data_IF_793839632639
#
_entry.id   IF_793839632639
#
_cell.length_a   1.000
_cell.length_b   1.000
_cell.length_c   1.000
_cell.angle_alpha   90.00
_cell.angle_beta   90.00
_cell.angle_gamma   90.00
#
_symmetry.space_group_name_H-M   'P 1'
#
loop_
_entity.id
_entity.type
_entity.pdbx_description
1 polymer ?
#
# COMPACT_ATOMS: atom_id res chain seq x y z
N UNK A 1 7.65 -4.55 17.90
CA UNK A 1 9.15 -4.94 18.00
C UNK A 1 9.96 -5.07 16.43
N UNK A 2 9.50 -5.57 15.73
CA UNK A 2 10.39 -6.10 14.58
C UNK A 2 11.02 -4.95 13.95
N UNK A 3 9.66 -3.93 13.92
CA UNK A 3 10.50 -2.61 13.22
C UNK A 3 11.53 -1.78 13.75
N UNK A 4 12.07 -1.78 15.39
CA UNK A 4 13.06 -1.52 16.46
C UNK A 4 14.36 -2.63 15.66
N UNK A 5 14.29 -3.77 15.25
CA UNK A 5 14.93 -4.78 15.60
C UNK A 5 15.82 -4.38 13.63
N UNK A 6 14.83 -4.01 13.20
CA UNK A 6 15.13 -3.44 11.49
C UNK A 6 15.63 -1.95 11.99
N UNK A 7 15.17 -1.23 12.48
CA UNK A 7 15.63 0.55 12.10
C UNK A 7 16.89 0.62 12.55
N UNK A 8 17.06 0.13 14.38
CA UNK A 8 18.56 0.14 14.88
C UNK A 8 19.28 -1.28 14.57
N UNK A 9 19.25 -2.24 13.48
CA UNK A 9 20.21 -3.37 12.75
C UNK A 9 21.79 -3.07 13.03
N UNK A 10 22.21 -1.93 13.02
CA UNK A 10 23.36 -0.93 13.14
C UNK A 10 24.46 -1.58 14.41
N UNK A 11 23.15 -1.29 15.45
CA UNK A 11 23.56 -1.19 16.84
C UNK A 11 23.45 -2.38 17.46
N UNK A 12 22.51 -3.27 17.07
CA UNK A 12 22.35 -4.70 17.81
C UNK A 12 23.14 -5.45 16.97
N UNK A 13 24.07 -6.41 17.32
CA UNK A 13 24.42 -7.47 16.51
C UNK A 13 24.14 -8.64 16.34
N UNK A 14 23.22 -9.53 16.91
CA UNK A 14 22.49 -10.61 16.45
C UNK A 14 21.01 -10.21 16.11
N UNK A 15 20.90 -9.36 15.35
CA UNK A 15 19.76 -8.93 14.48
C UNK A 15 19.43 -9.95 13.30
N UNK A 16 19.77 -10.31 12.65
CA UNK A 16 19.76 -11.39 11.90
C UNK A 16 19.28 -12.75 12.06
N UNK A 17 20.02 -13.31 13.52
CA UNK A 17 19.54 -14.49 14.07
C UNK A 17 17.93 -14.55 15.10
N UNK A 18 17.46 -13.20 15.28
CA UNK A 18 16.30 -12.19 15.70
C UNK A 18 15.33 -12.53 15.01
N UNK A 19 15.38 -12.20 13.75
CA UNK A 19 15.18 -12.11 12.53
C UNK A 19 14.64 -13.10 11.77
N UNK A 20 15.53 -14.26 11.72
CA UNK A 20 15.56 -15.45 11.27
C UNK A 20 14.36 -16.44 11.60
N UNK A 21 14.32 -16.55 13.23
CA UNK A 21 13.11 -16.83 13.50
C UNK A 21 11.65 -16.40 13.25
N UNK A 22 11.67 -15.09 12.48
CA UNK A 22 9.84 -14.79 12.62
C UNK A 22 10.38 -14.89 10.69
N UNK A 23 11.26 -15.07 10.19
CA UNK A 23 11.25 -15.22 8.76
C UNK A 23 10.87 -17.08 8.30
N UNK A 24 11.29 -17.95 9.06
CA UNK A 24 10.55 -19.07 9.44
C UNK A 24 9.05 -19.06 9.10
N UNK A 25 8.57 -18.79 10.20
CA UNK A 25 7.31 -18.61 10.67
C UNK A 25 6.56 -17.59 9.72
N UNK A 26 6.45 -17.14 8.98
CA UNK A 26 6.40 -15.55 7.59
C UNK A 26 4.81 -15.81 7.15
N UNK A 27 5.14 -17.01 6.92
CA UNK A 27 3.05 -17.33 6.02
C UNK A 27 2.29 -17.09 7.28
N UNK A 28 2.54 -17.70 8.81
CA UNK A 28 1.27 -17.75 10.01
C UNK A 28 1.75 -16.75 10.24
N UNK A 29 1.84 -15.65 10.33
CA UNK A 29 1.86 -13.73 11.03
C UNK A 29 1.19 -13.26 10.09
N UNK A 30 0.89 -12.16 10.74
CA UNK A 30 -0.38 -11.17 9.96
C UNK A 30 0.06 -10.22 9.21
N UNK A 31 -0.58 -9.88 8.02
CA UNK A 31 -0.06 -9.11 6.92
C UNK A 31 0.46 -7.51 7.41
N UNK A 32 0.54 -6.91 8.49
CA UNK A 32 1.03 -6.01 9.16
C UNK A 32 2.32 -6.75 9.69
N UNK A 33 2.58 -7.77 10.02
CA UNK A 33 4.01 -7.94 10.88
C UNK A 33 4.74 -8.74 9.64
N UNK A 34 3.80 -9.12 8.60
CA UNK A 34 5.03 -9.59 7.75
C UNK A 34 5.65 -8.76 6.92
N UNK A 35 4.57 -6.93 6.84
CA UNK A 35 5.00 -5.87 5.74
C UNK A 35 6.38 -5.28 7.02
N UNK A 36 5.91 -5.37 8.02
CA UNK A 36 6.98 -4.93 8.87
C UNK A 36 8.18 -5.53 8.96
N UNK A 37 9.00 -7.22 8.37
CA UNK A 37 9.94 -7.88 8.82
C UNK A 37 10.10 -8.03 7.24
N UNK A 38 9.60 -7.67 6.08
CA UNK A 38 9.70 -7.23 4.89
C UNK A 38 10.74 -6.14 4.83
N UNK A 39 10.31 -5.05 5.47
CA UNK A 39 11.07 -3.83 5.51
C UNK A 39 11.91 -4.51 6.61
N UNK A 40 12.25 -4.36 7.31
CA UNK A 40 12.99 -5.18 8.44
C UNK A 40 14.64 -5.63 7.73
N UNK A 41 13.62 -6.57 7.23
CA UNK A 41 15.01 -7.20 6.41
C UNK A 41 15.98 -6.98 5.65
N UNK A 42 15.19 -5.97 4.46
CA UNK A 42 15.72 -5.15 3.64
C UNK A 42 16.92 -3.98 3.78
N UNK A 43 16.39 -3.76 5.19
CA UNK A 43 17.15 -2.29 6.09
C UNK A 43 18.21 -3.63 6.52
N UNK A 44 18.01 -4.05 6.93
CA UNK A 44 19.38 -5.08 7.54
C UNK A 44 20.16 -5.63 6.65
N UNK A 45 19.75 -6.03 5.24
CA UNK A 45 20.27 -5.86 4.49
C UNK A 45 21.40 -5.10 3.83
N UNK A 46 20.93 -3.68 3.59
CA UNK A 46 21.62 -2.49 3.17
C UNK A 46 22.49 -1.70 4.29
N UNK A 47 22.42 -2.03 5.72
CA UNK A 47 23.54 -2.00 6.86
C UNK A 47 24.23 -3.40 6.87
N UNK A 48 24.28 -4.49 6.95
CA UNK A 48 24.99 -5.40 6.56
C UNK A 48 24.71 -6.36 6.01
N UNK A 49 25.11 -6.85 4.40
CA UNK A 49 24.60 -7.35 3.08
C UNK A 49 25.42 -8.79 3.43
N UNK A 50 26.31 -9.18 3.98
CA UNK A 50 27.08 -10.47 4.41
C UNK A 50 26.25 -11.40 4.88
N UNK A 51 25.22 -11.23 6.26
CA UNK A 51 24.95 -11.41 7.34
C UNK A 51 23.51 -11.69 6.54
N UNK A 52 23.03 -10.61 5.64
CA UNK A 52 21.67 -10.78 5.48
C UNK A 52 20.81 -11.10 3.97
N UNK A 53 22.20 -11.58 3.39
CA UNK A 53 21.75 -12.00 2.10
C UNK A 53 20.71 -13.08 1.84
N UNK A 54 21.10 -14.36 2.85
CA UNK A 54 20.62 -15.42 2.52
C UNK A 54 18.47 -14.74 3.32
N UNK A 55 18.72 -14.14 4.10
CA UNK A 55 17.07 -13.63 4.90
C UNK A 55 16.37 -12.89 3.84
N UNK A 56 17.50 -11.78 3.45
CA UNK A 56 16.45 -11.39 1.88
C UNK A 56 16.03 -12.09 0.91
N UNK A 57 16.85 -12.83 0.25
CA UNK A 57 16.10 -13.86 -0.56
C UNK A 57 15.10 -14.86 -0.68
N UNK A 58 15.18 -15.05 1.23
CA UNK A 58 14.22 -15.64 1.23
C UNK A 58 12.87 -15.02 1.80
N UNK A 59 12.88 -13.99 2.27
CA UNK A 59 11.65 -13.14 2.28
C UNK A 59 11.19 -12.70 0.98
N UNK A 60 12.23 -12.31 0.09
CA UNK A 60 11.66 -11.62 -1.19
C UNK A 60 10.72 -12.46 -1.78
N UNK A 61 11.58 -14.00 -1.76
CA UNK A 61 11.17 -15.17 -2.73
C UNK A 61 9.58 -15.28 -2.45
N UNK A 62 9.57 -15.81 -1.03
CA UNK A 62 8.06 -15.91 0.02
C UNK A 62 7.35 -14.95 -0.75
N UNK A 63 7.46 -13.61 -0.32
CA UNK A 63 6.35 -12.52 -0.29
C UNK A 63 6.00 -12.49 -1.83
N UNK A 64 6.79 -12.85 -2.95
CA UNK A 64 6.31 -12.38 -4.09
C UNK A 64 5.97 -14.21 -4.69
N UNK A 65 5.84 -15.18 -4.35
CA UNK A 65 5.46 -16.60 -5.04
C UNK A 65 4.59 -16.67 -4.07
N UNK A 66 4.36 -16.51 -2.64
CA UNK A 66 3.38 -17.41 -2.07
C UNK A 66 2.10 -16.77 -1.30
N UNK A 67 2.37 -15.82 -0.38
CA UNK A 67 1.73 -14.72 -0.13
C UNK A 67 0.40 -14.03 -1.34
N UNK A 68 -0.53 -14.14 -0.61
CA UNK A 68 -1.55 -13.49 -1.41
C UNK A 68 -2.37 -11.84 -1.21
N UNK A 69 -2.08 -11.19 -0.29
CA UNK A 69 -2.22 -10.31 -0.25
C UNK A 69 -1.23 -9.32 -1.67
N UNK A 70 -2.01 -8.50 -2.23
CA UNK A 70 -1.56 -7.68 -3.07
C UNK A 70 -0.46 -6.51 -2.78
N UNK A 71 -0.76 -5.70 -1.65
CA UNK A 71 0.03 -4.43 -1.28
C UNK A 71 1.56 -5.04 -0.90
N UNK A 72 1.24 -6.54 -0.25
CA UNK A 72 2.56 -6.55 0.24
C UNK A 72 3.40 -7.20 -1.03
N UNK A 73 2.79 -7.99 -2.00
CA UNK A 73 3.54 -8.44 -3.24
C UNK A 73 3.69 -7.32 -3.94
N UNK A 74 3.48 -6.76 -4.42
CA UNK A 74 3.84 -4.99 -4.59
C UNK A 74 5.14 -4.52 -4.21
N UNK A 75 5.20 -4.57 -2.60
CA UNK A 75 6.09 -3.79 -1.81
C UNK A 75 7.18 -4.77 -2.55
N UNK A 76 7.05 -6.36 -2.09
CA UNK A 76 8.01 -7.42 -2.45
C UNK A 76 8.94 -7.15 -3.53
N UNK A 77 8.29 -6.60 -4.90
CA UNK A 77 8.31 -6.34 -6.11
C UNK A 77 9.08 -5.07 -6.22
N UNK A 78 8.55 -4.18 -5.68
CA UNK A 78 9.34 -2.36 -5.79
C UNK A 78 10.73 -3.14 -4.82
N UNK A 79 10.99 -3.71 -3.49
CA UNK A 79 12.44 -3.83 -3.09
C UNK A 79 12.95 -4.66 -4.00
N UNK A 80 12.80 -5.66 -4.81
CA UNK A 80 13.35 -6.66 -5.53
C UNK A 80 14.02 -5.61 -6.97
N UNK A 81 13.00 -4.65 -6.77
CA UNK A 81 13.67 -4.19 -8.29
C UNK A 81 14.81 -3.37 -8.37
N UNK A 82 14.26 -2.65 -6.56
CA UNK A 82 15.38 -1.59 -6.10
C UNK A 82 16.70 -2.22 -5.87
N UNK A 83 16.65 -3.37 -5.03
CA UNK A 83 17.50 -3.85 -4.70
C UNK A 83 18.42 -4.40 -5.72
N UNK A 84 17.93 -4.70 -7.17
CA UNK A 84 18.90 -5.14 -8.29
C UNK A 84 19.41 -4.30 -9.33
N UNK A 85 18.69 -3.65 -9.09
CA UNK A 85 19.43 -2.15 -10.24
C UNK A 85 20.27 -1.45 -8.97
N UNK A 86 20.14 -0.82 -8.04
CA UNK A 86 21.20 -0.38 -7.62
C UNK A 86 21.07 -0.11 -6.05
N UNK A 87 21.88 -1.03 -4.98
CA UNK A 87 22.24 -0.95 -3.38
C UNK A 87 22.38 0.48 -2.94
N UNK A 88 23.38 1.14 -4.18
CA UNK A 88 23.46 2.30 -2.97
C UNK A 88 22.35 3.77 -3.03
N UNK A 89 21.54 3.54 -4.46
CA UNK A 89 20.44 4.07 -4.41
C UNK A 89 19.97 4.01 -3.33
N UNK A 90 18.98 2.44 -3.43
CA UNK A 90 18.43 1.70 -2.70
C UNK A 90 18.53 2.13 -0.82
N UNK A 91 19.59 2.38 -0.36
CA UNK A 91 20.29 2.51 0.58
C UNK A 91 19.82 4.20 1.07
N UNK A 92 20.14 5.34 -0.19
CA UNK A 92 19.62 6.53 0.06
C UNK A 92 17.94 6.57 0.26
N UNK A 93 17.23 5.54 -0.41
CA UNK A 93 15.83 6.05 -0.20
C UNK A 93 15.58 5.17 1.11
N UNK A 94 15.72 3.98 1.43
CA UNK A 94 15.26 3.05 2.14
C UNK A 94 15.60 3.72 3.70
N UNK A 95 16.84 3.87 4.04
CA UNK A 95 17.33 4.74 5.10
C UNK A 95 17.70 6.14 4.58
N UNK A 96 16.91 6.69 4.37
CA UNK A 96 16.10 8.50 4.71
C UNK A 96 15.97 8.76 5.81
N UNK A 97 16.60 9.80 6.02
CA UNK A 97 16.28 10.18 7.25
C UNK A 97 14.53 10.45 7.30
N UNK A 98 13.75 10.49 8.41
CA UNK A 98 12.59 10.64 8.33
C UNK A 98 11.88 12.02 9.07
N UNK A 99 11.50 12.47 8.67
CA UNK A 99 10.98 14.04 9.47
C UNK A 99 10.39 13.69 10.93
N UNK A 100 10.16 14.72 11.87
CA UNK A 100 9.86 14.44 13.06
C UNK A 100 8.73 14.36 13.07
N UNK A 101 8.06 13.31 14.15
CA UNK A 101 6.32 12.98 13.48
C UNK A 101 6.00 14.05 14.80
N UNK A 102 4.91 15.12 14.07
CA UNK A 102 4.26 16.23 15.20
C UNK A 102 3.04 15.24 16.14
N UNK A 103 3.01 14.98 17.50
CA UNK A 103 1.96 14.22 17.78
C UNK A 103 0.80 15.17 17.75
N UNK A 104 -0.15 15.06 16.68
CA UNK A 104 -1.24 15.72 16.66
C UNK A 104 -2.31 14.37 17.34
N UNK A 105 -2.35 13.39 17.16
CA UNK A 105 -3.47 12.60 18.12
C UNK A 105 -3.82 12.46 19.13
N UNK A 106 -4.01 13.35 19.90
CA UNK A 106 -4.35 13.90 21.10
C UNK A 106 -4.84 15.53 20.86
N UNK A 107 -4.81 16.02 19.73
CA UNK A 107 -5.57 17.03 19.55
C UNK A 107 -6.66 16.89 18.99
N UNK A 108 -7.91 17.44 20.11
CA UNK A 108 -9.27 17.25 19.35
C UNK A 108 -9.49 18.61 18.89
N UNK A 109 -10.57 18.33 17.22
CA UNK A 109 -10.79 19.47 16.43
C UNK A 109 -11.03 21.05 17.48
N UNK A 110 -10.64 22.09 17.65
CA UNK A 110 -10.85 23.12 18.04
C UNK A 110 -12.84 23.38 18.09
N UNK A 111 -13.31 23.37 16.90
CA UNK A 111 -14.35 23.31 16.90
C UNK A 111 -15.23 22.60 17.59
N UNK A 112 -14.97 21.06 17.14
CA UNK A 112 -15.59 20.27 19.05
C UNK A 112 -15.31 20.64 19.88
N UNK A 113 -13.92 20.76 20.43
CA UNK A 113 -13.63 21.40 21.92
C UNK A 113 -14.44 22.74 22.13
N UNK A 114 -14.73 23.43 21.39
CA UNK A 114 -15.32 24.95 21.69
C UNK A 114 -17.47 24.00 21.68
N UNK A 115 -17.29 23.20 20.94
CA UNK A 115 -19.02 22.66 21.23
C UNK A 115 -19.03 21.41 22.68
N UNK A 116 -17.95 20.81 22.77
CA UNK A 116 -17.80 20.14 24.01
C UNK A 116 -17.79 20.58 25.29
N UNK A 117 -16.74 22.21 25.16
CA UNK A 117 -17.29 22.65 26.32
C UNK A 117 -18.24 23.88 26.79
N UNK A 118 -18.91 23.72 25.60
CA UNK A 118 -20.38 24.41 25.65
C UNK A 118 -21.30 23.35 26.12
N UNK A 119 -21.28 21.74 26.28
CA UNK A 119 -21.92 20.68 26.55
C UNK A 119 -21.29 20.02 27.52
N UNK A 120 -20.39 20.38 28.60
CA UNK A 120 -19.92 19.78 29.59
C UNK A 120 -21.02 19.66 30.84
N UNK A 121 -21.15 18.11 30.80
CA UNK A 121 -21.89 17.90 31.48
C UNK A 121 -22.87 16.52 31.30
N UNK A 122 -23.14 16.81 29.76
CA UNK A 122 -23.41 16.02 29.13
C UNK A 122 -23.04 14.66 28.04
N UNK A 123 -23.88 13.81 27.80
CA UNK A 123 -23.32 12.69 27.20
C UNK A 123 -22.19 12.96 25.87
N UNK A 124 -22.22 14.06 25.48
CA UNK A 124 -21.51 14.57 24.32
C UNK A 124 -20.07 14.75 24.95
N UNK A 125 -19.62 15.30 25.90
CA UNK A 125 -18.84 15.59 26.88
C UNK A 125 -18.39 13.83 27.11
N UNK A 126 -19.33 13.08 27.48
CA UNK A 126 -18.32 11.55 28.22
C UNK A 126 -17.77 11.03 26.75
N UNK A 127 -18.38 10.95 25.79
CA UNK A 127 -17.88 10.11 24.81
C UNK A 127 -16.65 11.25 23.86
N UNK A 128 -16.61 12.37 23.71
CA UNK A 128 -15.81 13.44 23.03
C UNK A 128 -16.09 13.39 22.08
N UNK A 129 -17.83 13.03 21.55
CA UNK A 129 -18.32 13.06 20.30
C UNK A 129 -19.33 14.16 20.07
N UNK A 130 -19.62 14.76 19.14
CA UNK A 130 -20.97 15.11 18.42
C UNK A 130 -22.07 14.78 19.26
N UNK A 131 -23.09 15.76 19.65
CA UNK A 131 -24.49 14.87 20.32
C UNK A 131 -25.63 14.21 19.07
N UNK A 132 -25.11 14.83 17.39
CA UNK A 132 -25.57 13.68 16.46
C UNK A 132 -25.32 12.76 16.50
N UNK A 133 -23.95 12.21 16.47
CA UNK A 133 -23.49 10.88 16.03
C UNK A 133 -24.11 9.91 16.88
N UNK A 134 -24.81 10.27 18.26
CA UNK A 134 -25.35 9.35 19.26
C UNK A 134 -26.68 9.45 19.61
N UNK A 135 -27.46 10.05 19.34
CA UNK A 135 -28.61 10.94 19.46
C UNK A 135 -29.63 10.91 18.51
N UNK A 136 -30.22 9.18 18.16
CA UNK A 136 -30.76 9.11 16.95
C UNK A 136 -31.74 9.76 16.86
N UNK A 137 -31.75 9.81 15.09
CA UNK A 137 -33.05 10.95 14.34
C UNK A 137 -34.15 10.13 15.10
N UNK A 138 -34.94 11.03 15.28
CA UNK A 138 -36.78 10.79 15.65
C UNK A 138 -37.40 9.74 14.67
N UNK A 139 -37.29 8.50 14.99
CA UNK A 139 -38.03 7.63 14.32
C UNK A 139 -39.31 7.98 14.05
N UNK A 140 -39.40 8.65 12.53
CA UNK A 140 -40.87 9.00 12.54
C UNK A 140 -41.99 7.63 12.71
N UNK A 141 -42.73 7.44 13.88
CA UNK A 141 -43.74 6.61 14.33
C UNK A 141 -44.80 6.88 12.94
N UNK A 142 -44.78 5.67 12.17
CA UNK A 142 -45.39 5.72 11.10
C UNK A 142 -46.72 5.10 12.33
N UNK A 143 -47.36 6.60 12.07
CA UNK A 143 -48.58 6.21 12.37
C UNK A 143 -49.80 5.19 11.68
N UNK A 144 -50.04 4.14 12.38
CA UNK A 144 -50.99 2.94 11.92
C UNK A 144 -52.42 3.53 11.38
N UNK A 145 -52.65 3.52 10.54
CA UNK A 145 -54.30 4.30 10.41
C UNK A 145 -54.21 4.52 8.48
N UNK A 146 -55.08 3.45 8.07
CA UNK A 146 -55.97 3.89 7.15
C UNK A 146 -55.06 3.69 5.42
N UNK A 147 -56.45 2.81 4.80
CA UNK A 147 -56.10 1.57 3.84
C UNK A 147 -56.90 2.32 3.02
N UNK A 148 -56.10 2.56 1.58
CA UNK A 148 -56.69 2.89 -0.09
C UNK A 148 -55.48 3.42 -1.24
N UNK A 149 -55.41 2.13 -1.69
CA UNK A 149 -55.20 2.06 -3.70
C UNK A 149 -54.37 3.02 -4.02
N UNK A 150 -53.32 1.70 -5.03
CA UNK A 150 -52.02 2.78 -5.63
C UNK A 150 -53.03 3.78 -6.97
N UNK A 151 -52.09 4.33 -6.96
CA UNK A 151 -52.33 4.90 -9.44
C UNK A 151 -51.08 5.83 -9.07
N UNK A 152 -50.82 5.45 -10.43
CA UNK A 152 -49.60 6.07 -11.31
C UNK A 152 -49.71 7.53 -11.95
N UNK A 153 -48.16 8.06 -11.65
CA UNK A 153 -48.45 9.45 -12.66
C UNK A 153 -46.59 9.94 -12.38
N UNK A 154 -45.94 8.54 -13.77
CA UNK A 154 -44.51 9.75 -14.02
C UNK A 154 -45.38 11.13 -14.58
N UNK A 155 -44.28 12.24 -14.06
CA UNK A 155 -44.57 13.40 -15.09
C UNK A 155 -43.37 13.98 -14.77
N UNK A 156 -42.27 14.24 -16.10
CA UNK A 156 -41.08 15.23 -15.88
C UNK A 156 -41.55 16.15 -16.65
N UNK A 157 -40.55 17.71 -16.60
CA UNK A 157 -40.85 19.31 -16.53
C UNK A 157 -40.63 20.07 -15.57
N UNK A 158 -39.45 20.52 -14.90
CA UNK A 158 -39.12 21.50 -15.47
C UNK A 158 -37.37 21.24 -15.03
N UNK A 159 -36.45 21.40 -15.90
CA UNK A 159 -35.79 23.25 -16.54
C UNK A 159 -35.64 23.96 -15.57
N UNK A 160 -34.55 24.42 -15.29
CA UNK A 160 -33.08 25.52 -15.43
C UNK A 160 -32.67 26.42 -14.98
N UNK A 161 -31.47 26.20 -14.21
CA UNK A 161 -30.64 27.06 -14.96
C UNK A 161 -29.22 27.17 -14.29
N UNK A 162 -28.43 26.59 -15.20
CA UNK A 162 -27.31 27.20 -16.22
C UNK A 162 -26.14 28.11 -15.01
N UNK A 163 -24.77 28.12 -15.02
CA UNK A 163 -23.82 28.70 -14.95
C UNK A 163 -22.69 29.24 -14.31
N UNK A 164 -21.68 28.78 -13.84
CA UNK A 164 -20.16 28.99 -13.32
C UNK A 164 -19.63 29.99 -12.95
N UNK A 165 -18.94 29.88 -11.91
CA UNK A 165 -17.47 30.64 -11.67
C UNK A 165 -16.62 29.62 -11.90
N UNK A 166 -15.22 29.65 -12.79
CA UNK A 166 -13.92 28.82 -12.84
C UNK A 166 -13.02 29.47 -12.11
N UNK A 167 -12.19 28.88 -11.79
CA UNK A 167 -10.58 28.92 -11.13
C UNK A 167 -10.26 29.30 -9.79
N UNK A 168 -9.55 28.82 -8.84
CA UNK A 168 -8.09 28.44 -9.28
C UNK A 168 -7.16 27.45 -8.65
N UNK A 169 -6.49 27.00 -9.27
CA UNK A 169 -5.25 26.06 -9.08
C UNK A 169 -4.02 26.59 -8.21
N UNK A 170 -3.89 26.19 -7.54
CA UNK A 170 -2.85 26.92 -6.21
C UNK A 170 -1.65 25.91 -6.89
N UNK A 171 -0.45 26.46 -6.67
CA UNK A 171 0.73 25.72 -7.27
C UNK A 171 2.03 25.39 -6.09
N UNK A 172 2.12 24.31 -5.68
CA UNK A 172 2.98 23.88 -4.69
C UNK A 172 4.53 23.94 -5.29
N UNK A 173 5.42 25.02 -5.24
CA UNK A 173 6.82 24.69 -5.75
C UNK A 173 7.89 23.81 -5.52
N UNK A 174 8.25 22.83 -6.28
CA UNK A 174 9.16 22.36 -6.77
C UNK A 174 10.22 22.79 -7.09
N UNK A 175 11.56 22.56 -5.94
CA UNK A 175 12.76 23.14 -6.28
C UNK A 175 13.48 22.32 -7.11
N UNK A 176 14.52 23.00 -8.17
CA UNK A 176 15.13 22.05 -9.16
C UNK A 176 16.65 21.19 -8.72
N UNK A 177 16.15 19.96 -8.65
CA UNK A 177 17.60 18.77 -8.61
C UNK A 177 18.38 18.95 -10.11
N UNK A 178 19.86 19.15 -10.05
CA UNK A 178 20.87 18.79 -10.89
C UNK A 178 20.67 18.02 -11.74
N UNK A 179 21.38 17.99 -13.07
CA UNK A 179 21.19 16.45 -13.55
C UNK A 179 22.19 15.60 -13.53
N UNK A 180 21.65 14.19 -13.78
CA UNK A 180 22.88 13.12 -12.78
C UNK A 180 23.43 12.68 -14.39
N UNK A 181 25.03 12.53 -13.78
CA UNK A 181 25.74 12.30 -15.18
C UNK A 181 25.98 10.26 -14.82
N UNK A 182 25.86 9.81 -15.75
CA UNK A 182 26.02 8.15 -15.58
C UNK A 182 27.46 7.49 -15.95
N UNK A 183 28.88 7.84 -15.01
CA UNK A 183 29.76 7.62 -15.26
C UNK A 183 30.47 6.58 -14.43
N UNK A 184 29.68 5.89 -13.36
CA UNK A 184 30.63 5.58 -13.07
C UNK A 184 30.18 4.34 -12.21
N UNK A 185 29.68 3.55 -13.03
CA UNK A 185 29.41 2.05 -13.26
C UNK A 185 30.23 0.92 -13.93
N UNK A 186 31.01 0.63 -13.03
CA UNK A 186 32.53 -0.23 -13.21
C UNK A 186 32.96 -0.64 -12.19
N UNK A 187 31.79 -1.36 -10.85
CA UNK A 187 32.35 -2.79 -10.27
C UNK A 187 31.41 -3.54 -9.05
N UNK A 188 30.08 -2.98 -9.67
CA UNK A 188 29.02 -4.28 -9.20
C UNK A 188 28.49 -5.28 -10.05
N UNK A 189 28.76 -5.65 -11.53
CA UNK A 189 28.57 -6.96 -12.23
C UNK A 189 28.45 -8.17 -11.77
N UNK A 190 28.19 -8.35 -10.25
CA UNK A 190 28.06 -10.12 -10.13
C UNK A 190 26.88 -10.10 -9.32
N UNK A 191 25.54 -9.57 -9.00
CA UNK A 191 24.28 -10.41 -8.67
C UNK A 191 24.00 -10.64 -10.24
N UNK A 192 23.86 -11.95 -10.60
CA UNK A 192 22.99 -12.85 -10.97
C UNK A 192 21.78 -12.93 -10.50
N UNK A 193 21.01 -12.55 -9.98
CA UNK A 193 19.72 -13.06 -9.74
C UNK A 193 18.76 -13.27 -11.16
N UNK A 194 18.65 -14.56 -11.32
CA UNK A 194 17.61 -15.05 -12.94
C UNK A 194 16.52 -14.36 -12.59
N UNK A 195 16.33 -13.81 -14.43
CA UNK A 195 15.50 -13.00 -14.86
C UNK A 195 13.74 -14.10 -14.59
N UNK A 196 12.98 -13.25 -13.86
CA UNK A 196 11.38 -13.95 -13.89
C UNK A 196 11.04 -13.94 -15.29
N UNK A 197 10.97 -15.18 -15.90
CA UNK A 197 9.91 -15.44 -16.78
C UNK A 197 8.24 -15.17 -16.69
N UNK A 198 7.72 -14.53 -17.14
CA UNK A 198 5.79 -14.05 -16.93
C UNK A 198 5.26 -15.65 -17.82
N UNK A 199 4.96 -16.30 -16.98
CA UNK A 199 3.89 -17.23 -17.69
C UNK A 199 2.79 -16.70 -17.52
N UNK A 200 2.43 -16.40 -18.84
CA UNK A 200 1.67 -15.87 -19.51
C UNK A 200 0.44 -16.67 -19.33
N UNK A 201 -0.68 -17.15 -18.00
CA UNK A 201 -1.98 -17.73 -17.74
C UNK A 201 -3.10 -16.89 -19.50
N UNK A 202 -3.40 -18.14 -19.94
CA UNK A 202 -4.18 -18.76 -20.91
C UNK A 202 -5.19 -16.98 -21.10
N UNK A 203 -5.14 -16.05 -22.00
CA UNK A 203 -5.86 -15.26 -22.49
C UNK A 203 -6.72 -16.25 -23.62
N UNK A 204 -7.99 -17.08 -23.02
CA UNK A 204 -9.61 -17.57 -23.75
C UNK A 204 -9.70 -15.98 -25.07
N UNK A 205 -9.44 -16.30 -26.36
CA UNK A 205 -9.81 -15.29 -26.82
C UNK A 205 -9.94 -15.98 -28.62
N UNK A 206 -11.07 -16.16 -28.89
CA UNK A 206 -11.16 -15.89 -31.16
C UNK A 206 -10.95 -17.65 -31.19
N UNK A 207 -12.02 -18.26 -31.11
CA UNK A 207 -12.00 -19.33 -32.26
C UNK A 207 -12.71 -18.41 -33.32
N UNK A 208 -12.27 -18.02 -34.41
CA UNK A 208 -12.88 -17.81 -36.03
C UNK A 208 -11.87 -17.67 -37.15
N UNK A 209 -11.07 -18.97 -37.63
CA UNK A 209 -11.63 -18.78 -39.53
C UNK A 209 -10.19 -19.05 -40.08
N UNK A 210 -9.60 -19.98 -40.70
CA UNK A 210 -8.55 -19.58 -41.90
C UNK A 210 -7.38 -20.15 -41.32
N UNK A 211 -6.75 -21.07 -41.41
CA UNK A 211 -5.66 -22.17 -42.26
C UNK A 211 -6.23 -22.59 -43.40
N UNK A 212 -6.06 -22.23 -44.68
CA UNK A 212 -4.62 -22.59 -45.40
C UNK A 212 -4.00 -23.36 -44.41
N UNK A 213 -4.19 -24.75 -45.40
CA UNK A 213 -2.98 -25.71 -45.27
C UNK A 213 -1.85 -25.44 -45.46
N UNK A 214 -0.63 -26.62 -45.40
CA UNK A 214 0.19 -27.20 -46.22
C UNK A 214 1.25 -27.89 -45.68
N UNK A 215 0.93 -29.41 -45.65
CA UNK A 215 1.93 -30.38 -45.04
C UNK A 215 3.09 -30.31 -45.16
N UNK A 216 3.94 -30.77 -44.07
CA UNK A 216 5.18 -31.39 -44.12
C UNK A 216 4.87 -32.50 -43.52
N UNK A 217 5.28 -33.45 -44.34
CA UNK A 217 5.39 -34.70 -43.08
C UNK A 217 6.77 -34.96 -42.56
N UNK A 218 7.57 -35.56 -41.95
CA UNK A 218 8.77 -36.53 -41.97
C UNK A 218 9.72 -36.44 -40.55
N UNK A 219 9.37 -37.85 -39.96
CA UNK A 219 10.55 -38.11 -39.20
C UNK A 219 11.19 -37.94 -38.05
N UNK A 220 10.93 -37.88 -36.99
CA UNK A 220 11.75 -38.90 -35.54
C UNK A 220 13.30 -38.93 -35.86
N UNK A 221 13.76 -38.16 -34.92
CA UNK A 221 14.66 -38.71 -33.76
C UNK A 221 14.65 -37.87 -32.41
#
# INVERSE_FOLDING_TARGET
MIWIIGEYSDRIDNADELLENFVDGYLDELPSVQLQLLTAVVKLFLRRPQKAQKLVQQVLKTTTEEVQDPDLRDRGYIYWRLLSTDPAMAKRIVLAEKPLINDSQERTEPKLLEELTSTIGSLASVYHRHASEFVGKPRHKRSSGNRSKPETRINAQDMGDTVNSTTSMDKVAVQPTTPYNPTTLKSYNSITLKPYTHTTMSACACVRSHACGWGCSVVNR
#
